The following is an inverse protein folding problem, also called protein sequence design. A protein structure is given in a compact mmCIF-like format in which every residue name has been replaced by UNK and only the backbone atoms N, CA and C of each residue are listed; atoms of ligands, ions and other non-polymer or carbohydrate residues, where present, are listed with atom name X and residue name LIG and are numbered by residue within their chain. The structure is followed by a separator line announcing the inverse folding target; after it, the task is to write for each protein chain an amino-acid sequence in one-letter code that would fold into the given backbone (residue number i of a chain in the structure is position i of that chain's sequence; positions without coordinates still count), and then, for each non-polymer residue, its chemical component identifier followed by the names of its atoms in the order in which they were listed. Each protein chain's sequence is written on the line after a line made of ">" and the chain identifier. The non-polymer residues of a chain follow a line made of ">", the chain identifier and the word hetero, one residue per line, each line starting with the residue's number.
data_IF_452221035230
#
_entry.id   IF_452221035230
#
_cell.length_a   1.000
_cell.length_b   1.000
_cell.length_c   1.000
_cell.angle_alpha   90.00
_cell.angle_beta   90.00
_cell.angle_gamma   90.00
#
_symmetry.space_group_name_H-M   'P 1'
#
loop_
_entity.id
_entity.type
_entity.pdbx_description
1 polymer ?
#
# COMPACT_ATOMS: atom_id res chain seq x y z
N UNK A 1 56.22 -16.89 30.95
CA UNK A 1 54.54 -17.38 30.78
C UNK A 1 54.24 -16.15 30.08
N UNK A 2 54.31 -15.91 28.60
CA UNK A 2 54.03 -15.21 27.69
C UNK A 2 52.10 -15.52 27.24
N UNK A 3 51.32 -14.22 28.04
CA UNK A 3 49.82 -14.25 28.28
C UNK A 3 50.07 -13.91 26.43
N UNK A 4 49.31 -14.80 25.64
CA UNK A 4 48.88 -14.99 24.43
C UNK A 4 47.44 -14.63 24.68
N UNK A 5 47.35 -13.07 24.77
CA UNK A 5 46.20 -12.07 24.56
C UNK A 5 45.88 -12.61 22.93
N UNK A 6 44.82 -13.26 22.58
CA UNK A 6 44.10 -13.71 21.47
C UNK A 6 43.50 -12.23 21.24
N UNK A 7 43.75 -11.59 20.08
CA UNK A 7 43.71 -10.38 19.51
C UNK A 7 42.52 -11.17 18.57
N UNK A 8 40.86 -10.69 19.27
CA UNK A 8 39.70 -11.33 18.41
C UNK A 8 39.75 -10.15 17.30
N UNK A 9 39.85 -10.87 16.29
CA UNK A 9 40.37 -10.43 15.07
C UNK A 9 38.77 -9.43 14.83
N UNK A 10 38.42 -7.94 15.05
CA UNK A 10 37.03 -7.75 15.00
C UNK A 10 36.57 -7.17 13.64
N UNK A 11 35.54 -8.39 12.77
CA UNK A 11 34.97 -8.29 11.72
C UNK A 11 34.56 -7.12 11.51
N UNK A 12 35.05 -5.88 10.52
CA UNK A 12 34.47 -4.59 10.47
C UNK A 12 34.01 -4.51 8.88
N UNK A 13 33.11 -3.63 8.77
CA UNK A 13 33.00 -3.58 7.44
C UNK A 13 33.72 -2.36 6.75
N UNK A 14 33.70 -2.30 5.38
CA UNK A 14 34.21 -1.02 4.54
C UNK A 14 34.24 0.33 5.11
N UNK A 15 33.03 0.28 5.92
CA UNK A 15 33.08 1.81 6.47
C UNK A 15 32.84 2.07 8.09
N UNK A 16 33.84 0.59 8.08
CA UNK A 16 34.43 0.62 9.85
C UNK A 16 33.83 0.17 10.67
N UNK A 17 32.40 0.12 11.28
CA UNK A 17 31.39 -0.58 11.59
C UNK A 17 31.69 -2.27 12.14
N UNK A 18 31.80 -2.70 13.22
CA UNK A 18 31.96 -3.92 13.86
C UNK A 18 30.66 -4.78 13.55
N UNK A 19 30.98 -5.67 14.36
CA UNK A 19 29.51 -6.78 14.12
C UNK A 19 28.39 -6.43 15.29
N UNK A 20 29.09 -5.67 16.25
CA UNK A 20 28.20 -5.35 17.92
C UNK A 20 27.51 -4.27 17.35
N UNK A 21 28.29 -3.20 16.74
CA UNK A 21 27.61 -2.06 16.29
C UNK A 21 26.49 -1.91 15.44
N UNK A 22 25.98 -0.42 15.51
CA UNK A 22 24.85 -0.62 14.99
C UNK A 22 25.17 -0.04 13.57
N UNK A 23 24.32 -0.05 12.35
CA UNK A 23 25.07 0.29 11.00
C UNK A 23 24.90 1.72 11.01
N UNK A 24 25.81 1.99 10.11
CA UNK A 24 25.26 3.83 10.03
C UNK A 24 24.43 4.27 9.32
N UNK A 25 23.36 4.83 9.16
CA UNK A 25 22.72 5.59 8.72
C UNK A 25 22.80 5.72 6.95
N UNK A 26 24.08 5.80 6.32
CA UNK A 26 24.28 6.31 5.34
C UNK A 26 24.91 5.24 4.63
N UNK A 27 24.99 3.89 5.18
CA UNK A 27 25.79 2.81 4.54
C UNK A 27 25.36 2.31 3.39
N UNK A 28 23.96 2.84 3.06
CA UNK A 28 23.33 2.47 2.09
C UNK A 28 24.02 3.29 0.98
N UNK A 29 23.84 3.86 0.83
CA UNK A 29 24.19 5.44 0.32
C UNK A 29 26.13 5.48 -0.21
N UNK A 30 27.08 5.19 1.11
CA UNK A 30 28.18 5.11 1.11
C UNK A 30 28.64 3.86 0.32
N UNK A 31 27.79 3.05 0.02
CA UNK A 31 28.22 1.02 -0.51
C UNK A 31 27.65 2.08 -2.49
N UNK A 32 26.99 2.66 -2.56
CA UNK A 32 26.64 3.00 -3.81
C UNK A 32 27.33 4.35 -4.46
N UNK A 33 28.01 4.11 -5.68
CA UNK A 33 28.50 4.64 -6.57
C UNK A 33 29.00 4.26 -8.26
N UNK A 34 29.58 3.05 -7.88
CA UNK A 34 29.44 2.43 -8.97
C UNK A 34 30.30 1.20 -9.48
N UNK A 35 30.39 0.30 -8.15
CA UNK A 35 31.04 -0.57 -7.82
C UNK A 35 29.94 -1.71 -8.31
N UNK A 36 30.61 -2.93 -9.09
CA UNK A 36 30.58 -4.18 -8.93
C UNK A 36 29.56 -4.92 -7.65
N UNK A 37 28.13 -5.46 -7.74
CA UNK A 37 27.34 -6.48 -6.82
C UNK A 37 28.24 -7.55 -6.14
N UNK A 38 29.60 -7.96 -6.73
CA UNK A 38 30.40 -8.65 -5.86
C UNK A 38 31.06 -7.68 -4.63
N UNK A 39 31.48 -6.63 -5.03
CA UNK A 39 32.37 -5.72 -4.06
C UNK A 39 31.65 -5.51 -2.99
N UNK A 40 30.34 -4.68 -2.97
CA UNK A 40 29.03 -4.75 -2.17
C UNK A 40 29.14 -6.09 -0.98
N UNK A 41 28.45 -7.39 -1.88
CA UNK A 41 28.41 -8.66 -1.03
C UNK A 41 30.17 -8.70 -0.27
N UNK A 42 31.02 -8.62 -0.70
CA UNK A 42 32.19 -8.90 -0.40
C UNK A 42 32.88 -7.78 0.86
N UNK A 43 32.40 -6.60 1.15
CA UNK A 43 32.85 -5.58 1.87
C UNK A 43 31.54 -4.90 3.16
N UNK A 44 30.36 -5.77 2.53
CA UNK A 44 29.23 -5.67 3.42
C UNK A 44 28.84 -6.53 4.50
N UNK A 45 28.81 -6.52 5.88
CA UNK A 45 28.39 -7.79 7.03
C UNK A 45 27.30 -7.68 7.61
N UNK A 46 26.21 -6.52 6.59
CA UNK A 46 24.82 -7.04 7.35
C UNK A 46 24.49 -8.61 7.47
N UNK A 47 24.65 -9.10 6.59
CA UNK A 47 24.55 -10.78 6.38
C UNK A 47 24.45 -11.48 7.72
N UNK A 48 26.05 -10.58 8.15
CA UNK A 48 26.52 -11.29 9.85
C UNK A 48 25.71 -10.74 10.53
N UNK A 49 25.63 -9.53 10.82
CA UNK A 49 24.81 -8.54 12.05
C UNK A 49 23.46 -9.38 12.37
N UNK A 50 22.89 -9.61 10.94
CA UNK A 50 21.38 -10.24 10.80
C UNK A 50 21.46 -11.66 11.34
N UNK A 51 22.76 -12.31 11.32
CA UNK A 51 22.95 -13.72 11.69
C UNK A 51 23.42 -14.10 13.23
N UNK A 52 24.03 -12.99 13.19
CA UNK A 52 24.45 -12.56 15.37
C UNK A 52 23.15 -12.52 16.14
N UNK A 53 22.12 -11.74 15.02
CA UNK A 53 20.69 -11.55 15.76
C UNK A 53 19.93 -12.80 16.17
N UNK A 54 19.98 -13.27 15.11
CA UNK A 54 19.18 -14.86 14.54
C UNK A 54 20.00 -16.06 15.92
N UNK A 55 21.42 -15.83 16.19
CA UNK A 55 21.80 -16.78 17.68
C UNK A 55 21.72 -16.19 19.03
N UNK A 56 21.42 -14.57 19.18
CA UNK A 56 21.40 -14.07 20.02
C UNK A 56 22.43 -13.50 20.74
N UNK A 57 23.10 -12.79 19.70
CA UNK A 57 24.53 -12.70 20.13
C UNK A 57 24.81 -11.41 19.80
N UNK A 58 24.08 -10.24 19.46
CA UNK A 58 23.50 -9.08 19.69
C UNK A 58 22.11 -8.51 19.56
N UNK A 59 21.83 -7.48 20.04
CA UNK A 59 20.87 -6.95 20.20
C UNK A 59 20.06 -5.91 18.90
N UNK A 60 18.27 -6.19 19.01
CA UNK A 60 17.56 -5.94 18.26
C UNK A 60 18.19 -4.73 17.32
N UNK A 61 18.70 -3.55 17.67
CA UNK A 61 19.00 -2.60 17.68
C UNK A 61 19.91 -2.63 16.55
N UNK A 62 20.99 -3.85 16.53
CA UNK A 62 22.06 -4.17 15.73
C UNK A 62 21.28 -4.34 14.61
N UNK A 63 20.82 -5.87 14.70
CA UNK A 63 19.96 -6.49 13.38
C UNK A 63 18.75 -5.35 12.76
N UNK A 64 18.21 -4.37 13.15
CA UNK A 64 17.44 -3.63 12.83
C UNK A 64 18.23 -2.84 11.92
N UNK A 65 19.37 -1.94 12.63
CA UNK A 65 19.87 -1.31 11.43
C UNK A 65 20.76 -2.28 10.55
N UNK A 66 21.29 -3.42 10.64
CA UNK A 66 21.97 -4.03 9.30
C UNK A 66 20.56 -3.66 8.28
N UNK A 67 19.42 -4.69 8.89
CA UNK A 67 18.61 -5.23 7.62
C UNK A 67 17.85 -3.21 6.96
N UNK A 68 17.78 -2.27 7.35
CA UNK A 68 17.65 -1.02 7.12
C UNK A 68 19.14 -0.79 6.15
N UNK A 69 19.87 -1.08 6.42
CA UNK A 69 21.21 -0.11 5.63
C UNK A 69 21.80 -1.21 4.88
N UNK A 70 21.20 -2.56 4.43
CA UNK A 70 21.51 -3.59 3.86
C UNK A 70 21.25 -2.99 2.19
N UNK A 71 22.40 -3.37 1.10
CA UNK A 71 21.88 -3.59 0.03
C UNK A 71 20.71 -4.78 -0.51
N UNK A 72 19.74 -5.02 -1.53
CA UNK A 72 18.76 -5.61 -1.51
C UNK A 72 19.35 -7.09 -1.56
N UNK A 73 20.52 -7.03 -2.44
CA UNK A 73 21.36 -8.36 -2.69
C UNK A 73 21.88 -9.17 -1.79
N UNK A 74 22.39 -8.41 -0.77
CA UNK A 74 22.35 -9.23 0.97
C UNK A 74 21.34 -9.96 1.28
N UNK A 75 19.73 -8.83 1.19
CA UNK A 75 19.24 -9.86 1.82
C UNK A 75 18.80 -10.46 1.30
N UNK A 76 18.85 -10.70 -0.07
CA UNK A 76 18.50 -11.82 -0.87
C UNK A 76 19.23 -12.91 -0.56
N UNK A 77 20.74 -12.71 -0.79
CA UNK A 77 21.24 -13.87 -0.43
C UNK A 77 21.23 -14.40 1.62
N UNK A 78 20.97 -13.59 2.35
CA UNK A 78 21.09 -13.79 3.57
C UNK A 78 19.24 -14.67 3.86
N UNK A 79 18.30 -14.59 2.96
CA UNK A 79 16.72 -15.09 3.35
C UNK A 79 17.18 -16.60 2.58
N UNK A 80 17.72 -16.71 1.61
CA UNK A 80 18.44 -17.75 0.92
C UNK A 80 19.26 -19.10 1.73
N UNK A 81 19.55 -18.34 2.83
CA UNK A 81 20.27 -19.59 3.41
C UNK A 81 19.83 -20.14 4.37
N UNK A 82 18.30 -20.16 4.37
CA UNK A 82 17.63 -21.09 5.25
C UNK A 82 16.24 -20.12 5.79
N UNK A 83 14.91 -20.93 6.23
CA UNK A 83 13.99 -20.65 6.75
C UNK A 83 13.72 -19.63 8.05
N UNK A 84 15.08 -19.82 9.21
CA UNK A 84 15.22 -19.30 10.15
C UNK A 84 15.60 -17.80 9.81
N UNK A 85 15.98 -17.38 9.03
CA UNK A 85 17.04 -15.91 8.18
C UNK A 85 15.48 -14.91 7.57
N UNK A 86 14.85 -16.01 7.12
CA UNK A 86 13.69 -15.54 6.25
C UNK A 86 12.83 -15.03 7.37
N UNK A 87 12.32 -16.14 8.35
CA UNK A 87 11.44 -15.03 9.87
C UNK A 87 12.25 -14.22 10.49
N UNK A 88 13.45 -13.82 10.45
CA UNK A 88 14.42 -12.99 10.87
C UNK A 88 13.67 -11.45 10.23
N UNK A 89 13.70 -11.70 8.69
CA UNK A 89 13.38 -10.67 7.98
C UNK A 89 12.08 -10.27 8.16
N UNK A 90 11.31 -10.97 8.37
CA UNK A 90 9.82 -10.59 8.59
C UNK A 90 9.56 -10.26 9.93
N UNK A 91 10.31 -10.74 11.10
CA UNK A 91 10.18 -10.31 11.97
C UNK A 91 10.53 -9.04 11.80
N UNK A 92 11.62 -7.88 10.98
CA UNK A 92 12.12 -7.14 11.20
C UNK A 92 10.64 -5.64 10.31
N UNK A 93 10.25 -6.17 9.30
CA UNK A 93 9.12 -6.13 8.47
C UNK A 93 7.70 -5.87 9.60
N UNK A 94 7.50 -6.66 10.64
CA UNK A 94 6.56 -6.50 11.36
C UNK A 94 6.94 -5.11 12.44
N UNK A 95 7.65 -5.18 12.72
CA UNK A 95 8.69 -4.65 14.17
C UNK A 95 8.92 -2.96 13.52
N UNK A 96 9.49 -2.75 12.77
CA UNK A 96 9.69 -1.45 12.37
C UNK A 96 8.76 -0.54 11.38
N UNK A 97 8.51 0.69 12.03
CA UNK A 97 7.65 1.73 11.55
C UNK A 97 7.53 1.21 9.89
N UNK A 98 5.83 1.18 9.38
CA UNK A 98 6.20 1.53 7.96
C UNK A 98 7.27 2.52 7.37
N UNK A 99 7.17 3.82 7.91
CA UNK A 99 8.22 5.09 7.04
C UNK A 99 9.58 4.63 6.79
N UNK A 100 9.96 3.52 7.61
CA UNK A 100 11.37 3.25 7.67
C UNK A 100 11.54 2.36 6.56
N UNK A 101 10.37 1.03 6.44
CA UNK A 101 10.55 0.18 5.57
C UNK A 101 10.10 0.62 4.14
N UNK A 102 9.74 1.52 3.99
CA UNK A 102 9.41 1.80 2.37
C UNK A 102 10.56 1.61 1.38
N UNK A 103 11.46 2.42 1.93
CA UNK A 103 13.08 2.43 1.31
C UNK A 103 13.59 0.95 0.51
N UNK A 104 13.70 0.54 1.77
CA UNK A 104 14.49 -0.99 1.60
C UNK A 104 13.28 -1.94 1.17
N UNK A 105 11.97 -1.80 1.31
CA UNK A 105 11.05 -2.85 0.15
C UNK A 105 10.96 -2.37 -1.15
N UNK A 106 11.17 -0.77 -1.51
CA UNK A 106 11.32 -0.07 -3.25
C UNK A 106 11.95 -1.03 -3.63
N UNK A 107 12.99 -1.24 -3.14
CA UNK A 107 14.62 -1.60 -3.95
C UNK A 107 14.67 -3.42 -3.73
N UNK A 108 13.65 -4.05 -3.04
CA UNK A 108 13.09 -5.15 -3.08
C UNK A 108 12.71 -6.08 -4.66
N UNK A 109 13.56 -7.05 -5.25
CA UNK A 109 12.87 -7.67 -6.10
C UNK A 109 11.31 -8.42 -5.99
N UNK A 110 10.26 -7.96 -6.88
CA UNK A 110 9.44 -8.60 -6.81
C UNK A 110 8.88 -9.75 -6.69
N UNK A 111 10.22 -10.61 -6.94
CA UNK A 111 10.36 -12.51 -6.43
C UNK A 111 10.28 -12.75 -5.27
N UNK A 112 11.45 -11.58 -4.33
CA UNK A 112 11.60 -11.20 -2.55
C UNK A 112 10.22 -11.18 -2.00
N UNK A 113 10.08 -9.70 -2.83
CA UNK A 113 8.61 -9.51 -2.10
C UNK A 113 7.87 -10.55 -2.13
N UNK A 114 7.27 -11.76 -3.08
CA UNK A 114 6.20 -12.05 -3.49
C UNK A 114 6.18 -13.32 -2.18
N UNK A 115 7.69 -13.98 -2.47
CA UNK A 115 8.21 -14.78 -1.06
C UNK A 115 7.45 -15.05 0.12
N UNK A 116 7.73 -13.45 0.74
CA UNK A 116 7.55 -12.82 1.74
C UNK A 116 6.21 -12.78 2.16
N UNK A 117 5.17 -12.06 1.06
CA UNK A 117 3.84 -11.58 1.12
C UNK A 117 3.14 -13.08 0.82
N UNK A 118 3.37 -13.81 0.39
CA UNK A 118 2.64 -14.89 -0.24
C UNK A 118 2.99 -16.13 1.28
N UNK A 119 3.66 -16.04 2.07
CA UNK A 119 3.67 -16.79 2.91
C UNK A 119 2.85 -16.50 4.16
N UNK A 120 2.44 -14.60 4.32
CA UNK A 120 2.08 -14.31 5.26
C UNK A 120 0.36 -14.12 4.74
N UNK A 121 0.39 -14.06 3.58
CA UNK A 121 -1.02 -14.57 3.10
C UNK A 121 -1.53 -16.02 3.53
N UNK A 122 -0.54 -17.49 3.49
CA UNK A 122 -1.23 -18.33 3.72
C UNK A 122 -1.38 -18.41 5.42
N UNK A 123 -0.75 -17.67 5.99
CA UNK A 123 -1.11 -17.65 7.54
C UNK A 123 -2.45 -16.83 7.68
N UNK A 124 -2.64 -15.97 7.07
CA UNK A 124 -3.81 -15.11 6.86
C UNK A 124 -5.12 -16.35 6.31
N UNK A 125 -5.08 -16.53 5.39
CA UNK A 125 -6.05 -17.69 5.11
C UNK A 125 -6.14 -18.68 5.43
N UNK A 126 -5.45 -19.43 6.61
CA UNK A 126 -5.63 -20.64 7.57
C UNK A 126 -5.95 -20.28 8.79
N UNK A 127 -5.85 -18.43 9.07
CA UNK A 127 -6.62 -17.44 10.58
C UNK A 127 -7.72 -17.26 9.95
N UNK A 128 -8.11 -17.43 8.76
CA UNK A 128 -9.60 -16.49 8.20
C UNK A 128 -10.69 -17.33 8.40
N UNK A 129 -10.73 -18.55 8.05
CA UNK A 129 -12.03 -19.46 8.99
C UNK A 129 -12.35 -18.73 10.13
N UNK A 130 -11.33 -18.60 11.16
CA UNK A 130 -11.88 -18.36 12.83
C UNK A 130 -12.11 -16.90 12.87
N UNK A 131 -11.64 -15.97 11.92
CA UNK A 131 -12.18 -14.70 12.00
C UNK A 131 -13.56 -14.18 11.22
N UNK A 132 -13.89 -14.66 10.17
CA UNK A 132 -15.44 -14.78 9.65
C UNK A 132 -16.46 -15.30 10.78
N UNK A 133 -15.72 -16.39 11.86
CA UNK A 133 -16.66 -16.56 12.75
C UNK A 133 -16.81 -15.44 14.18
N UNK A 134 -16.29 -14.86 13.68
CA UNK A 134 -15.54 -13.42 15.07
C UNK A 134 -16.05 -11.99 13.89
N UNK A 135 -16.74 -12.34 12.56
CA UNK A 135 -17.28 -10.77 11.83
C UNK A 135 -16.64 -9.63 12.12
N UNK A 136 -15.07 -10.26 11.87
CA UNK A 136 -13.91 -9.58 11.46
C UNK A 136 -13.49 -9.43 10.17
N UNK A 137 -13.85 -8.78 9.12
CA UNK A 137 -13.44 -8.63 8.06
C UNK A 137 -12.43 -7.58 7.91
N UNK A 138 -11.76 -7.62 8.36
CA UNK A 138 -10.11 -7.26 7.70
C UNK A 138 -9.62 -7.65 6.54
N UNK A 139 -9.57 -7.15 5.65
CA UNK A 139 -8.56 -7.32 4.39
C UNK A 139 -7.18 -7.86 4.94
N UNK A 140 -6.52 -8.31 3.96
CA UNK A 140 -5.14 -9.12 3.91
C UNK A 140 -4.14 -7.39 4.31
N UNK A 141 -4.36 -6.76 3.69
CA UNK A 141 -3.45 -5.61 3.42
C UNK A 141 -3.91 -4.34 4.87
N UNK A 142 -5.23 -4.69 5.56
CA UNK A 142 -5.31 -3.66 6.17
C UNK A 142 -4.51 -4.02 7.76
N UNK A 143 -4.10 -5.45 7.37
CA UNK A 143 -2.94 -6.09 8.66
C UNK A 143 -2.05 -4.86 8.85
N UNK A 144 -1.70 -4.62 9.95
CA UNK A 144 -0.16 -3.56 10.69
C UNK A 144 0.89 -4.30 10.25
N UNK A 145 0.94 -5.44 9.92
CA UNK A 145 2.35 -5.94 9.07
C UNK A 145 2.41 -5.66 7.50
N UNK A 146 0.82 -5.27 7.11
CA UNK A 146 1.10 -4.76 5.67
C UNK A 146 1.11 -3.28 5.42
N UNK A 147 1.04 -2.77 6.26
CA UNK A 147 0.40 -1.04 6.58
C UNK A 147 1.54 -0.31 5.52
N UNK A 148 2.66 -0.98 5.43
CA UNK A 148 3.79 -0.37 4.83
C UNK A 148 3.34 -0.42 3.07
N UNK A 149 2.59 -1.36 2.68
CA UNK A 149 2.09 -1.31 0.89
C UNK A 149 1.37 0.04 0.57
N UNK A 150 0.67 0.86 1.58
CA UNK A 150 0.06 1.92 1.40
C UNK A 150 0.86 3.08 1.40
N UNK A 151 2.09 3.17 1.57
CA UNK A 151 2.68 4.12 1.62
C UNK A 151 4.07 3.65 0.40
N UNK A 152 3.73 2.97 -0.17
CA UNK A 152 4.53 2.29 -1.44
C UNK A 152 4.13 3.55 -2.64
N UNK A 153 5.43 3.14 -3.71
CA UNK A 153 4.60 4.25 -4.89
C UNK A 153 3.76 3.75 -5.31
N UNK A 154 2.69 3.76 -6.50
CA UNK A 154 2.16 3.18 -7.24
C UNK A 154 2.69 2.46 -8.50
N UNK A 155 3.32 3.18 -8.48
CA UNK A 155 4.83 2.10 -9.52
C UNK A 155 5.18 1.02 -9.23
N UNK A 156 5.48 0.66 -8.18
CA UNK A 156 6.04 -0.01 -7.48
C UNK A 156 5.06 -0.96 -7.28
N UNK A 157 3.60 -0.89 -6.44
CA UNK A 157 2.62 -1.81 -6.61
C UNK A 157 2.69 -2.19 -7.84
N UNK A 158 2.17 -1.42 -9.19
CA UNK A 158 1.91 -1.87 -10.37
C UNK A 158 2.69 -2.88 -10.88
N UNK A 159 4.22 -2.74 -10.54
CA UNK A 159 5.51 -3.59 -10.95
C UNK A 159 5.15 -5.03 -10.45
N UNK A 160 4.63 -4.98 -8.88
CA UNK A 160 4.99 -6.37 -8.02
C UNK A 160 3.20 -7.07 -8.76
N UNK A 161 1.97 -6.10 -8.92
CA UNK A 161 0.73 -6.53 -10.09
C UNK A 161 1.32 -7.47 -10.93
N UNK A 162 2.16 -7.01 -11.68
CA UNK A 162 2.79 -7.11 -13.34
C UNK A 162 3.31 -8.89 -12.66
N UNK A 163 4.39 -8.47 -12.04
CA UNK A 163 4.88 -10.02 -11.35
C UNK A 163 4.11 -11.10 -11.35
N UNK A 164 3.11 -10.92 -10.30
CA UNK A 164 2.20 -12.36 -9.52
C UNK A 164 1.63 -12.12 -10.79
N UNK A 165 1.19 -11.39 -11.37
CA UNK A 165 0.38 -11.82 -12.96
C UNK A 165 1.35 -12.82 -14.13
N UNK A 166 2.06 -12.18 -14.51
CA UNK A 166 3.23 -12.69 -15.44
C UNK A 166 4.29 -13.96 -14.95
N UNK A 167 4.82 -13.84 -14.13
CA UNK A 167 6.13 -14.80 -13.34
C UNK A 167 5.31 -15.65 -12.31
N UNK A 168 4.46 -15.24 -11.51
CA UNK A 168 4.20 -16.01 -10.30
C UNK A 168 3.04 -17.06 -10.85
N UNK A 169 1.66 -16.27 -12.18
CA UNK A 169 0.78 -17.11 -12.11
C UNK A 169 -0.40 -17.10 -10.93
N UNK A 170 -0.12 -15.99 -10.52
CA UNK A 170 -1.47 -15.95 -8.93
C UNK A 170 -2.14 -14.50 -9.08
N UNK A 171 -3.20 -14.35 -9.75
CA UNK A 171 -4.25 -13.13 -9.87
C UNK A 171 -5.35 -13.36 -8.83
N UNK A 172 -5.21 -14.25 -7.99
CA UNK A 172 -6.09 -14.18 -7.15
C UNK A 172 -5.56 -13.67 -5.56
N UNK A 173 -4.25 -13.62 -5.80
CA UNK A 173 -3.16 -12.82 -4.72
C UNK A 173 -2.85 -11.68 -4.96
N UNK A 174 -3.31 -11.44 -6.52
CA UNK A 174 -2.41 -10.02 -7.16
C UNK A 174 -3.49 -9.23 -6.76
N UNK A 175 -4.94 -9.21 -6.92
CA UNK A 175 -6.58 -8.63 -6.96
C UNK A 175 -6.30 -7.96 -5.85
N UNK A 176 -6.17 -8.59 -4.19
CA UNK A 176 -5.91 -8.34 -2.91
C UNK A 176 -5.61 -6.51 -2.96
N UNK A 177 -3.89 -6.36 -4.01
CA UNK A 177 -3.42 -5.07 -4.29
C UNK A 177 -4.08 -4.01 -4.99
N UNK A 178 -5.13 -4.21 -5.58
CA UNK A 178 -6.18 -3.10 -6.28
C UNK A 178 -6.46 -1.73 -5.20
N UNK A 179 -7.00 -2.45 -3.90
CA UNK A 179 -7.43 -2.16 -2.63
C UNK A 179 -6.39 -0.75 -2.30
N UNK A 180 -5.31 -1.30 -2.40
CA UNK A 180 -4.42 0.34 -2.01
C UNK A 180 -3.91 0.94 -2.77
N UNK A 181 -4.21 0.34 -4.68
CA UNK A 181 -3.80 1.43 -5.03
C UNK A 181 -4.65 2.72 -5.08
N UNK A 182 -4.01 3.99 -5.54
CA UNK A 182 -4.69 5.11 -5.48
C UNK A 182 -5.90 5.20 -6.92
N UNK A 183 -7.26 5.70 -6.68
CA UNK A 183 -7.96 5.90 -7.68
C UNK A 183 -7.37 6.06 -9.36
N UNK A 184 -6.40 7.04 -9.42
CA UNK A 184 -5.82 7.30 -10.52
C UNK A 184 -5.09 6.60 -11.16
N UNK A 185 -4.39 6.06 -9.82
CA UNK A 185 -3.59 4.91 -10.62
C UNK A 185 -4.21 3.50 -10.90
N UNK A 186 -4.97 3.11 -10.34
CA UNK A 186 -5.96 1.87 -10.66
C UNK A 186 -6.92 2.28 -12.25
N UNK A 187 -7.00 3.25 -12.40
CA UNK A 187 -7.76 3.70 -13.54
C UNK A 187 -6.57 3.81 -15.24
N UNK A 188 -5.50 3.76 -14.86
CA UNK A 188 -4.00 3.56 -15.65
C UNK A 188 -3.25 2.48 -15.63
N UNK A 189 -4.24 1.51 -14.94
CA UNK A 189 -3.29 -0.21 -14.21
C UNK A 189 -2.47 -0.57 -15.27
N UNK A 190 -2.99 -0.92 -16.44
CA UNK A 190 -3.12 -1.51 -17.87
C UNK A 190 -1.35 -0.73 -18.44
N UNK A 191 -1.21 0.63 -18.27
CA UNK A 191 -0.12 1.42 -18.82
C UNK A 191 1.19 1.19 -17.61
N UNK A 192 0.34 1.44 -16.49
CA UNK A 192 1.88 1.67 -15.15
C UNK A 192 2.09 -0.39 -14.68
N UNK A 193 0.99 -0.87 -15.22
CA UNK A 193 1.64 -2.20 -14.86
C UNK A 193 2.21 -2.89 -16.10
N UNK A 194 2.48 -2.11 -17.44
CA UNK A 194 2.15 -3.01 -18.35
C UNK A 194 1.75 -4.61 -19.12
N UNK A 195 0.14 -4.13 -18.48
CA UNK A 195 -0.65 -5.86 -18.80
C UNK A 195 -1.53 -6.36 -20.30
N UNK A 196 -1.26 -6.95 -21.01
CA UNK A 196 -2.00 -7.36 -21.86
C UNK A 196 -3.41 -7.85 -21.26
N UNK A 197 -4.45 -7.57 -22.36
CA UNK A 197 -6.07 -7.40 -22.46
C UNK A 197 -6.05 -8.83 -21.67
N UNK A 198 -5.68 -9.76 -21.58
CA UNK A 198 -6.11 -11.57 -21.05
C UNK A 198 -5.36 -11.08 -19.61
N UNK A 199 -4.43 -10.44 -19.09
CA UNK A 199 -4.35 -10.29 -17.74
C UNK A 199 -4.94 -9.74 -17.43
N UNK A 200 -5.62 -8.46 -17.52
CA UNK A 200 -6.31 -7.87 -17.06
C UNK A 200 -7.57 -8.60 -16.70
N UNK A 201 -8.28 -9.21 -17.87
CA UNK A 201 -9.28 -9.80 -17.32
C UNK A 201 -9.11 -10.84 -16.83
N UNK A 202 -8.32 -11.43 -16.10
CA UNK A 202 -7.73 -12.68 -15.54
C UNK A 202 -7.40 -11.81 -13.53
N UNK A 203 -6.99 -10.80 -13.55
CA UNK A 203 -6.98 -9.80 -12.75
C UNK A 203 -8.06 -9.59 -11.72
N UNK A 204 -8.68 -8.93 -13.17
CA UNK A 204 -10.58 -8.30 -12.93
C UNK A 204 -11.87 -9.03 -11.78
N UNK A 205 -11.33 -10.46 -12.92
CA UNK A 205 -12.50 -11.69 -12.79
C UNK A 205 -11.66 -12.24 -11.26
N UNK A 206 -10.53 -12.51 -10.49
CA UNK A 206 -10.02 -12.58 -9.37
C UNK A 206 -10.47 -11.88 -8.29
N UNK A 207 -11.17 -10.84 -8.81
CA UNK A 207 -11.93 -10.08 -7.82
C UNK A 207 -12.84 -10.18 -7.64
N UNK A 208 -13.72 -11.75 -8.12
CA UNK A 208 -15.53 -12.18 -7.74
C UNK A 208 -16.43 -10.80 -8.10
N UNK A 209 -17.46 -11.01 -7.09
CA UNK A 209 -18.37 -9.93 -6.93
C UNK A 209 -17.48 -8.40 -6.79
N UNK A 210 -16.03 -8.22 -6.14
CA UNK A 210 -15.43 -6.85 -6.20
C UNK A 210 -15.40 -6.58 -7.42
N UNK A 211 -15.41 -7.17 -8.91
CA UNK A 211 -15.34 -6.76 -10.01
C UNK A 211 -16.28 -5.54 -10.23
N UNK A 212 -17.43 -5.58 -9.38
CA UNK A 212 -18.48 -4.40 -9.54
C UNK A 212 -18.36 -3.56 -8.69
N UNK A 213 -17.73 -3.44 -7.52
CA UNK A 213 -17.16 -2.34 -6.55
C UNK A 213 -16.64 -1.96 -6.87
N UNK A 214 -15.68 -2.56 -7.59
CA UNK A 214 -14.26 -1.57 -8.07
C UNK A 214 -14.26 -0.18 -9.31
N UNK A 215 -15.45 -0.34 -10.40
CA UNK A 215 -15.98 1.15 -10.49
C UNK A 215 -16.71 2.19 -9.63
N UNK A 216 -17.31 1.61 -8.63
CA UNK A 216 -17.64 2.29 -7.32
C UNK A 216 -16.65 2.87 -6.37
N UNK A 217 -15.37 2.52 -6.26
CA UNK A 217 -14.43 3.01 -5.59
C UNK A 217 -13.37 3.71 -6.48
N UNK A 218 -13.28 3.38 -8.05
CA UNK A 218 -12.17 3.88 -9.07
C UNK A 218 -13.23 4.34 -10.16
N UNK A 219 -14.41 5.19 -10.01
CA UNK A 219 -14.85 5.51 -11.61
C UNK A 219 -14.39 6.03 -12.89
N UNK A 220 -13.30 5.90 -12.53
CA UNK A 220 -12.19 6.44 -13.86
C UNK A 220 -12.08 4.85 -14.16
N UNK A 221 -12.21 4.22 -14.07
CA UNK A 221 -12.10 2.35 -14.53
C UNK A 221 -13.34 1.88 -15.17
N UNK A 222 -14.43 2.45 -14.80
CA UNK A 222 -16.02 1.70 -15.69
C UNK A 222 -15.90 1.53 -16.73
N UNK A 223 -15.86 2.87 -17.60
CA UNK A 223 -15.62 2.69 -19.29
C UNK A 223 -14.90 1.34 -19.67
N UNK A 224 -13.34 1.05 -19.12
CA UNK A 224 -12.34 0.19 -19.43
C UNK A 224 -13.02 -1.40 -19.06
N UNK A 225 -13.50 -1.24 -17.86
CA UNK A 225 -13.51 -2.81 -17.53
C UNK A 225 -15.13 -3.04 -18.14
N UNK A 226 -16.07 -2.17 -19.04
CA UNK A 226 -17.40 -2.17 -19.40
C UNK A 226 -17.20 -3.32 -20.74
N UNK A 227 -15.94 -1.95 -21.42
CA UNK A 227 -15.61 -2.36 -22.46
C UNK A 227 -14.71 -3.70 -22.93
N UNK A 228 -14.02 -4.22 -21.59
CA UNK A 228 -13.38 -5.37 -21.63
C UNK A 228 -13.76 -6.62 -21.61
N UNK A 229 -15.42 -6.44 -20.87
CA UNK A 229 -16.31 -7.74 -20.22
C UNK A 229 -17.32 -7.08 -21.50
N UNK A 230 -17.53 -6.85 -22.85
CA UNK A 230 -18.15 -6.40 -23.33
C UNK A 230 -19.03 -8.20 -23.93
N UNK A 231 -18.12 -9.04 -23.85
CA UNK A 231 -17.95 -10.47 -24.35
C UNK A 231 -18.30 -11.44 -23.37
N UNK A 232 -18.37 -10.66 -21.95
CA UNK A 232 -19.08 -11.78 -21.04
C UNK A 232 -20.62 -10.74 -20.87
N UNK A 233 -21.66 -11.53 -21.33
CA UNK A 233 -23.28 -11.43 -20.82
C UNK A 233 -23.60 -10.79 -19.73
N UNK A 234 -22.74 -11.51 -18.69
CA UNK A 234 -23.09 -11.59 -17.49
C UNK A 234 -23.10 -10.39 -16.79
N UNK A 235 -21.40 -10.41 -16.82
CA UNK A 235 -20.97 -9.08 -16.17
C UNK A 235 -21.21 -7.67 -17.11
N UNK A 236 -21.29 -8.11 -18.27
CA UNK A 236 -21.53 -6.81 -18.82
C UNK A 236 -22.96 -6.25 -18.93
N UNK A 237 -23.98 -6.82 -18.59
CA UNK A 237 -24.85 -6.51 -17.56
C UNK A 237 -25.28 -6.08 -16.61
N UNK A 238 -24.89 -6.63 -15.67
CA UNK A 238 -24.21 -6.34 -14.83
C UNK A 238 -23.67 -4.99 -14.33
N UNK A 239 -22.32 -4.68 -14.77
CA UNK A 239 -21.76 -3.61 -15.00
C UNK A 239 -23.08 -2.34 -15.69
N UNK A 240 -23.26 -2.07 -17.05
CA UNK A 240 -24.43 -1.78 -17.76
C UNK A 240 -25.30 -0.81 -16.68
N UNK A 241 -25.73 -1.93 -15.91
CA UNK A 241 -26.69 -0.73 -14.54
C UNK A 241 -25.99 0.00 -14.03
N UNK A 242 -24.89 -0.51 -13.80
CA UNK A 242 -24.53 0.51 -12.95
C UNK A 242 -23.70 1.85 -12.93
N UNK A 243 -23.90 2.16 -14.27
CA UNK A 243 -23.64 3.58 -14.62
C UNK A 243 -23.88 5.18 -14.06
N UNK A 244 -24.95 5.40 -13.68
CA UNK A 244 -25.62 6.32 -12.54
C UNK A 244 -25.16 6.32 -11.40
N UNK A 245 -24.81 4.92 -10.27
CA UNK A 245 -24.33 4.71 -9.49
C UNK A 245 -22.71 5.18 -9.54
N UNK A 246 -22.21 5.14 -10.86
CA UNK A 246 -20.52 5.45 -10.71
C UNK A 246 -20.49 6.62 -10.98
N UNK A 247 -21.20 7.16 -11.68
CA UNK A 247 -21.48 9.00 -12.35
C UNK A 247 -21.78 9.39 -10.92
N UNK A 248 -22.42 9.03 -10.13
CA UNK A 248 -22.85 10.09 -8.90
C UNK A 248 -21.88 9.62 -8.09
N UNK A 249 -20.78 8.28 -7.56
CA UNK A 249 -19.53 8.66 -7.43
C UNK A 249 -18.39 8.91 -7.74
N UNK A 250 -18.29 9.32 -8.80
CA UNK A 250 -17.37 10.54 -9.47
C UNK A 250 -18.04 11.81 -9.00
N UNK A 251 -18.91 12.29 -9.28
CA UNK A 251 -19.42 13.62 -8.71
C UNK A 251 -18.63 14.01 -7.37
N UNK A 252 -19.34 13.30 -6.70
CA UNK A 252 -18.86 13.20 -4.76
C UNK A 252 -17.34 13.25 -5.15
N UNK A 253 -16.56 12.30 -5.49
CA UNK A 253 -15.19 12.26 -5.83
C UNK A 253 -14.37 14.05 -5.83
N UNK A 254 -14.86 14.32 -7.13
CA UNK A 254 -14.53 15.70 -7.75
C UNK A 254 -15.28 16.60 -7.18
N UNK A 255 -16.00 17.11 -6.56
CA UNK A 255 -16.43 17.40 -5.61
C UNK A 255 -15.95 17.80 -4.05
N UNK A 256 -15.73 16.65 -3.81
CA UNK A 256 -14.94 16.40 -2.52
C UNK A 256 -13.59 16.99 -2.67
N UNK A 257 -13.20 16.74 -3.82
CA UNK A 257 -11.32 16.79 -4.31
C UNK A 257 -11.22 18.54 -4.15
N UNK A 258 -11.92 19.25 -4.68
CA UNK A 258 -11.95 20.65 -4.96
C UNK A 258 -12.34 21.51 -4.18
N UNK A 259 -12.97 21.03 -2.76
CA UNK A 259 -13.67 21.93 -1.55
C UNK A 259 -12.25 20.72 -0.33
N UNK A 260 -11.55 20.02 -0.62
CA UNK A 260 -10.84 20.17 -0.06
C UNK A 260 -8.93 20.59 -0.24
N UNK A 261 -9.35 20.80 -1.22
CA UNK A 261 -7.93 22.03 -2.12
C UNK A 261 -8.65 23.39 -1.66
N UNK A 262 -9.72 23.68 -0.90
CA UNK A 262 -9.94 25.07 -0.30
C UNK A 262 -9.21 25.07 1.16
N UNK A 263 -9.70 23.76 1.58
CA UNK A 263 -9.51 23.92 3.25
C UNK A 263 -8.16 23.72 3.18
N UNK A 264 -7.23 23.06 2.32
CA UNK A 264 -5.63 22.50 2.60
C UNK A 264 -5.10 24.43 2.41
N UNK A 265 -5.41 24.55 1.48
CA UNK A 265 -5.36 26.71 1.31
C UNK A 265 -5.55 27.23 2.08
N UNK A 266 -6.45 27.34 3.42
CA UNK A 266 -6.95 28.15 4.23
C UNK A 266 -7.96 29.19 3.66
N UNK A 267 -8.33 28.61 2.69
CA UNK A 267 -9.53 29.45 1.80
C UNK A 267 -11.06 29.16 1.96
N UNK A 268 -11.37 27.89 2.73
CA UNK A 268 -12.52 27.40 3.25
C UNK A 268 -12.81 28.08 4.27
N UNK A 269 -13.76 28.48 4.41
CA UNK A 269 -14.81 29.04 5.25
C UNK A 269 -16.33 28.29 5.38
N UNK A 270 -17.02 28.61 6.34
CA UNK A 270 -18.56 28.42 6.61
C UNK A 270 -19.13 28.38 5.25
N UNK A 271 -19.00 30.14 4.73
CA UNK A 271 -19.92 30.53 3.51
C UNK A 271 -19.39 30.14 2.32
N UNK A 272 -18.14 29.67 2.23
CA UNK A 272 -17.70 28.94 0.73
C UNK A 272 -17.86 27.31 0.57
N UNK A 273 -18.18 26.85 1.98
CA UNK A 273 -18.48 25.47 1.95
C UNK A 273 -19.98 25.39 1.81
N UNK A 274 -20.36 26.28 2.16
CA UNK A 274 -22.05 25.99 2.08
C UNK A 274 -22.39 26.28 0.27
N UNK A 275 -21.92 27.65 -0.02
CA UNK A 275 -22.00 27.76 -1.40
C UNK A 275 -21.63 26.46 -2.30
N UNK A 276 -20.68 25.96 -1.83
CA UNK A 276 -20.56 24.66 -2.83
C UNK A 276 -21.12 24.25 -3.00
N UNK A 277 -21.92 23.25 -1.50
CA UNK A 277 -22.40 22.24 -0.79
C UNK A 277 -23.76 22.87 -1.84
N UNK A 278 -24.29 23.87 -1.92
CA UNK A 278 -25.94 24.30 -2.32
C UNK A 278 -26.03 23.84 -3.94
N UNK A 279 -25.01 23.47 -4.66
CA UNK A 279 -24.91 23.77 -5.99
C UNK A 279 -24.97 22.16 -5.87
N UNK A 280 -24.43 20.98 -5.12
CA UNK A 280 -25.09 19.77 -5.38
C UNK A 280 -26.48 19.39 -4.81
N UNK A 281 -26.32 18.08 -5.77
CA UNK A 281 -28.09 16.98 -5.36
C UNK A 281 -28.12 17.22 -3.85
N UNK A 282 -28.92 16.69 -3.08
CA UNK A 282 -29.32 16.90 -1.68
C UNK A 282 -28.48 15.70 -1.05
N UNK A 283 -28.47 14.53 -1.71
CA UNK A 283 -27.43 13.30 -1.30
C UNK A 283 -26.58 13.13 -1.34
N UNK A 284 -25.91 13.76 -2.53
CA UNK A 284 -24.36 14.12 -2.88
C UNK A 284 -24.09 14.73 -1.49
N UNK A 285 -24.53 15.93 -1.44
CA UNK A 285 -23.96 17.36 -0.12
C UNK A 285 -23.79 16.58 1.29
N UNK A 286 -24.62 15.38 1.35
CA UNK A 286 -24.69 14.48 2.64
C UNK A 286 -23.82 13.61 2.50
N UNK A 287 -23.43 13.33 1.64
CA UNK A 287 -22.60 12.08 1.42
C UNK A 287 -20.93 12.85 1.59
N UNK A 288 -20.93 14.49 1.01
CA UNK A 288 -19.96 14.50 1.13
C UNK A 288 -19.43 15.20 3.14
N UNK A 289 -20.36 16.15 3.46
CA UNK A 289 -20.48 16.30 5.35
C UNK A 289 -20.39 14.81 5.47
N UNK A 290 -20.52 14.27 5.42
CA UNK A 290 -20.37 12.73 5.85
C UNK A 290 -18.81 12.33 5.86
N UNK A 291 -18.00 11.93 5.11
CA UNK A 291 -16.53 12.10 4.41
C UNK A 291 -15.82 12.87 5.47
N UNK A 292 -16.49 14.76 5.21
CA UNK A 292 -15.62 15.72 5.90
C UNK A 292 -15.73 15.53 7.36
N UNK A 293 -16.73 14.91 8.21
CA UNK A 293 -16.73 14.71 9.60
C UNK A 293 -15.74 13.55 9.82
N UNK A 294 -15.90 12.43 9.26
CA UNK A 294 -14.44 11.69 8.78
C UNK A 294 -13.17 11.28 8.75
N UNK A 295 -13.09 12.75 8.50
CA UNK A 295 -11.32 13.46 8.18
C UNK A 295 -11.43 13.99 9.13
N UNK A 296 -12.47 14.56 10.01
CA UNK A 296 -12.43 15.79 11.32
C UNK A 296 -11.96 17.00 10.99
N UNK A 297 -12.31 17.16 9.05
CA UNK A 297 -12.79 18.64 8.86
C UNK A 297 -13.74 19.21 9.33
N UNK A 298 -14.60 18.59 9.66
CA UNK A 298 -16.00 19.06 9.95
C UNK A 298 -16.32 18.69 11.83
N UNK A 299 -16.72 19.69 12.74
CA UNK A 299 -17.46 19.00 13.59
C UNK A 299 -18.57 18.50 13.88
N UNK A 300 -19.17 17.18 14.03
CA UNK A 300 -20.94 17.16 14.37
C UNK A 300 -21.67 18.05 14.29
N UNK A 301 -21.55 19.24 15.45
CA UNK A 301 -21.92 20.32 15.04
C UNK A 301 -22.42 21.39 13.90
N UNK A 302 -21.07 21.74 13.36
CA UNK A 302 -20.91 22.05 12.28
C UNK A 302 -21.92 21.30 10.98
N UNK A 303 -21.34 20.14 10.80
CA UNK A 303 -22.03 19.19 9.96
C UNK A 303 -23.51 19.93 9.88
N UNK A 304 -24.07 19.16 11.51
CA UNK A 304 -25.86 19.48 11.33
C UNK A 304 -26.44 21.30 11.03
N UNK A 305 -25.25 22.32 11.49
CA UNK A 305 -25.69 23.80 11.01
C UNK A 305 -25.42 23.64 10.02
N UNK A 306 -25.02 23.40 9.13
CA UNK A 306 -24.94 23.63 7.26
C UNK A 306 -25.80 22.58 6.72
N UNK A 307 -26.34 21.07 7.20
CA UNK A 307 -27.38 20.46 6.85
C UNK A 307 -29.07 21.31 7.07
N UNK A 308 -28.69 22.03 8.38
CA UNK A 308 -29.95 22.43 8.61
C UNK A 308 -29.92 23.99 7.36
N UNK A 309 -29.12 24.36 7.10
CA UNK A 309 -29.13 25.75 6.60
C UNK A 309 -29.20 25.54 5.02
N UNK A 310 -29.12 24.26 4.18
CA UNK A 310 -28.56 23.77 3.56
C UNK A 310 -30.86 23.17 2.94
N UNK A 311 -31.29 22.38 3.68
CA UNK A 311 -32.86 22.15 3.74
C UNK A 311 -33.67 23.43 3.90
N UNK A 312 -33.64 24.41 4.67
CA UNK A 312 -34.22 25.82 4.00
C UNK A 312 -33.37 26.42 2.83
N UNK A 313 -32.70 26.10 2.52
CA UNK A 313 -31.94 26.95 1.19
C UNK A 313 -32.82 26.38 0.13
N UNK A 314 -33.43 25.11 0.10
CA UNK A 314 -34.14 24.20 -1.20
C UNK A 314 -35.05 24.48 -0.94
N UNK A 315 -35.46 24.37 0.41
CA UNK A 315 -36.95 24.58 0.72
C UNK A 315 -37.52 26.24 0.08
N UNK A 316 -36.60 27.10 0.18
CA UNK A 316 -36.63 28.54 -0.63
C UNK A 316 -36.76 28.58 -2.09
N UNK A 317 -35.66 27.81 -2.69
CA UNK A 317 -35.64 27.52 -3.97
C UNK A 317 -36.56 26.66 -4.76
N UNK A 318 -37.56 26.17 -4.44
CA UNK A 318 -38.33 24.74 -4.71
C UNK A 318 -40.39 26.05 -4.35
N UNK A 319 -39.72 27.37 -4.00
CA UNK A 319 -41.20 28.15 -3.81
C UNK A 319 -41.43 29.25 -4.43
N UNK A 320 -39.96 29.33 -5.58
CA UNK A 320 -40.23 30.97 -6.38
C UNK A 320 -40.80 30.32 -7.34
N UNK A 321 -42.01 30.70 -8.09
CA UNK A 321 -42.68 30.51 -9.33
C UNK A 321 -42.01 30.38 -10.67
#
# INVERSE_FOLDING_TARGET
>A
MEVCLDKKIKIRCKVGTSLEESCLANCRQNLLPNEWSREIRESCIASDKMQAFAEGKVGINVGVSAFLQAHPLVLEEFISKGTVYFEVLRYFLTLVEPKKIKETVDLFSDKLLYKIIIYEYGIYQQTEDERRNLKKTASFLDLKSNEYWGSLSPKRICSFISYCLKEAKDPEFASQFLTVLPPEAVSDLKNLAGLNVEEEKELYLSLKDGIYELPIQSPGIYRHILQLFEDDPEIFFILSTMEELVLRKQQIIESSHVILEKYESGKLNHQSLFKDLSALEPEITMEILGIFEEKGILGRSEKNLIKELLSKHKIFKNHIP
#
